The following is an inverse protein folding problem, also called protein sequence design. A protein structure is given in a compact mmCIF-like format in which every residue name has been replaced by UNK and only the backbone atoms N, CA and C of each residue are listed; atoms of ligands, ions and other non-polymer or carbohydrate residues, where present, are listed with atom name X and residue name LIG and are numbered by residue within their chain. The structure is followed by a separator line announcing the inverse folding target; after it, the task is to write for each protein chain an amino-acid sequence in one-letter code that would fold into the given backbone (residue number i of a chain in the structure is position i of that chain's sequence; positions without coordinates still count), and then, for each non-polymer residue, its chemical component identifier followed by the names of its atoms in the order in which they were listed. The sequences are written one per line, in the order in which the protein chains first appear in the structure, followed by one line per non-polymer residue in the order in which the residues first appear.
data_IF_550134365836
#
_entry.id   IF_550134365836
#
_cell.length_a   1.000
_cell.length_b   1.000
_cell.length_c   1.000
_cell.angle_alpha   90.00
_cell.angle_beta   90.00
_cell.angle_gamma   90.00
#
_symmetry.space_group_name_H-M   'P 1'
#
loop_
_entity.id
_entity.type
_entity.pdbx_description
1 polymer ?
#
# COMPACT_ATOMS: atom_id res chain seq x y z
N UNK A 1 21.00 -12.60 -0.34
CA UNK A 1 21.34 -13.29 -1.03
C UNK A 1 22.75 -13.84 -0.94
N UNK A 2 23.93 -13.60 -0.67
CA UNK A 2 25.20 -13.30 -0.82
C UNK A 2 25.92 -14.77 0.08
N UNK A 3 24.91 -14.62 1.64
CA UNK A 3 25.06 -15.41 2.28
C UNK A 3 23.90 -16.48 2.46
N UNK A 4 23.16 -17.31 1.70
CA UNK A 4 22.43 -18.26 1.33
C UNK A 4 20.99 -18.20 2.08
N UNK A 5 20.71 -17.28 2.34
CA UNK A 5 18.53 -16.71 2.98
C UNK A 5 18.54 -17.32 1.18
N UNK A 6 17.17 -18.29 2.42
CA UNK A 6 16.49 -18.88 0.95
C UNK A 6 15.06 -18.06 1.30
N UNK A 7 14.66 -17.30 2.48
CA UNK A 7 13.35 -16.98 2.72
C UNK A 7 13.97 -15.47 3.40
N UNK A 8 13.15 -14.57 3.32
CA UNK A 8 13.25 -13.60 4.24
C UNK A 8 11.92 -12.36 4.38
N UNK A 9 11.34 -11.78 5.44
CA UNK A 9 10.63 -11.00 5.59
C UNK A 9 11.16 -9.53 5.91
N UNK A 10 11.28 -8.54 5.16
CA UNK A 10 11.57 -7.28 5.92
C UNK A 10 10.35 -6.27 6.13
N UNK A 11 10.29 -5.53 7.19
CA UNK A 11 9.23 -4.47 7.51
C UNK A 11 9.98 -3.50 8.40
N UNK A 12 9.92 -2.32 7.37
CA UNK A 12 10.24 -1.23 7.14
C UNK A 12 9.24 0.71 7.56
N UNK A 13 8.71 0.61 8.49
CA UNK A 13 7.98 1.79 8.97
C UNK A 13 6.62 1.36 8.10
N UNK A 14 6.17 -0.14 8.45
CA UNK A 14 5.34 -0.53 7.58
C UNK A 14 5.03 -1.38 6.06
N UNK A 15 6.13 -0.70 5.72
CA UNK A 15 7.05 -1.29 4.09
C UNK A 15 7.19 -2.59 4.14
N UNK A 16 6.71 -3.53 3.23
CA UNK A 16 7.10 -5.22 3.54
C UNK A 16 7.51 -5.53 2.46
N UNK A 17 9.11 -5.96 2.08
CA UNK A 17 9.49 -6.37 1.18
C UNK A 17 9.72 -8.36 2.01
N UNK A 18 9.30 -9.29 0.97
CA UNK A 18 9.30 -10.71 1.08
C UNK A 18 10.37 -10.86 0.44
N UNK A 19 11.00 -11.99 0.65
CA UNK A 19 11.96 -12.40 -0.48
C UNK A 19 12.25 -14.01 -0.55
N UNK A 20 11.79 -14.87 -2.03
CA UNK A 20 12.14 -16.36 -1.49
C UNK A 20 10.94 -16.70 -1.31
N UNK A 21 10.80 -18.15 -0.91
CA UNK A 21 9.53 -18.90 0.03
C UNK A 21 9.71 -19.40 1.03
N UNK A 22 9.38 -19.37 1.74
CA UNK A 22 8.68 -20.02 3.31
C UNK A 22 8.97 -21.63 3.13
N UNK A 23 9.82 -22.08 4.21
CA UNK A 23 10.43 -23.31 4.47
C UNK A 23 9.62 -24.61 3.97
N UNK A 24 8.26 -24.27 4.43
CA UNK A 24 6.84 -25.15 4.29
C UNK A 24 5.89 -24.91 2.98
N UNK A 25 6.69 -24.07 1.75
CA UNK A 25 6.09 -23.88 0.75
C UNK A 25 4.90 -22.83 0.68
N UNK A 26 4.49 -22.28 2.03
CA UNK A 26 3.24 -21.65 2.18
C UNK A 26 3.34 -20.03 1.33
N UNK A 27 2.92 -18.97 0.84
CA UNK A 27 2.85 -18.35 0.93
C UNK A 27 2.94 -17.07 2.24
N UNK A 28 3.66 -15.67 2.02
CA UNK A 28 3.74 -14.87 3.12
C UNK A 28 2.81 -14.07 3.39
N UNK A 29 2.02 -14.17 5.08
CA UNK A 29 0.75 -13.30 4.72
C UNK A 29 1.18 -11.67 4.86
N UNK A 30 1.00 -10.94 4.77
CA UNK A 30 1.29 -9.62 4.97
C UNK A 30 -0.37 -8.82 5.59
N UNK A 31 -0.38 -8.06 6.77
CA UNK A 31 -1.44 -7.01 7.16
C UNK A 31 -1.47 -6.34 6.25
N UNK A 32 -2.89 -5.80 6.07
CA UNK A 32 -3.10 -3.75 5.59
C UNK A 32 -3.70 -3.61 6.91
N UNK A 33 -3.38 -2.37 7.26
CA UNK A 33 -3.54 -1.49 7.65
C UNK A 33 -5.18 -0.67 8.02
N UNK A 34 -6.15 -0.78 8.89
CA UNK A 34 -6.84 -0.36 8.52
C UNK A 34 -6.89 1.23 8.41
N UNK A 35 -7.05 2.06 7.62
CA UNK A 35 -7.06 3.86 7.39
C UNK A 35 -7.81 4.72 8.00
N UNK A 36 -8.90 4.63 9.25
CA UNK A 36 -10.30 4.95 9.67
C UNK A 36 -8.85 5.03 11.17
N UNK A 37 -8.11 4.15 11.69
CA UNK A 37 -8.05 4.33 12.70
C UNK A 37 -6.26 4.25 12.55
N UNK A 38 -5.63 4.07 11.47
CA UNK A 38 -4.30 3.81 11.23
C UNK A 38 -3.72 3.17 12.59
N UNK A 39 -4.16 2.14 13.01
CA UNK A 39 -3.32 1.08 14.07
C UNK A 39 -3.72 -0.53 13.95
N UNK A 40 -5.18 -0.23 13.50
CA UNK A 40 -5.79 -1.95 13.58
C UNK A 40 -5.62 -2.58 12.09
N UNK A 41 -5.90 -3.70 11.88
CA UNK A 41 -5.59 -4.61 10.50
C UNK A 41 -7.09 -4.92 9.97
N UNK A 42 -7.17 -4.03 8.51
CA UNK A 42 -8.59 -3.93 7.93
C UNK A 42 -8.66 -5.57 7.73
N UNK A 43 -7.70 -6.34 6.95
CA UNK A 43 -7.18 -7.39 6.41
C UNK A 43 -5.95 -7.90 6.43
N UNK A 44 -6.00 -9.39 6.18
CA UNK A 44 -4.47 -9.82 4.86
C UNK A 44 -4.70 -10.26 3.74
N UNK A 45 -3.24 -10.17 2.97
CA UNK A 45 -2.98 -10.89 2.03
C UNK A 45 -2.12 -11.71 2.02
N UNK A 46 -2.32 -12.79 1.03
CA UNK A 46 -1.22 -14.11 0.39
C UNK A 46 -0.30 -13.32 -0.29
N UNK A 47 1.24 -13.47 -0.45
CA UNK A 47 1.94 -12.87 -1.13
C UNK A 47 3.10 -14.13 -1.26
N UNK A 48 3.64 -14.12 -2.35
CA UNK A 48 5.17 -14.88 -3.08
C UNK A 48 6.00 -13.47 -2.56
N UNK A 49 7.42 -13.91 -3.41
CA UNK A 49 8.44 -12.57 -3.54
C UNK A 49 7.99 -11.32 -3.99
N UNK A 50 8.01 -10.31 -3.15
CA UNK A 50 7.50 -8.93 -3.69
C UNK A 50 7.70 -7.93 -2.85
N UNK A 51 7.35 -6.78 -2.81
CA UNK A 51 7.15 -5.77 -2.01
C UNK A 51 5.76 -5.13 -2.26
N UNK A 52 5.43 -5.08 -0.92
CA UNK A 52 4.06 -4.59 -0.30
C UNK A 52 4.24 -3.19 0.39
N UNK A 53 4.24 -1.85 -0.06
CA UNK A 53 4.27 -0.34 -0.07
C UNK A 53 3.03 0.22 0.16
N UNK A 54 2.63 0.63 1.31
CA UNK A 54 1.88 1.59 1.41
C UNK A 54 2.07 3.12 1.90
N UNK A 55 1.53 3.88 1.12
CA UNK A 55 1.10 5.33 1.39
C UNK A 55 0.01 5.29 1.61
N UNK A 56 -0.31 6.57 2.57
CA UNK A 56 -1.46 6.77 3.36
C UNK A 56 -1.87 8.21 3.83
N UNK A 57 -2.60 8.84 3.98
CA UNK A 57 -2.95 10.29 4.70
C UNK A 57 -2.85 10.26 6.00
N UNK A 58 -3.40 8.90 6.91
CA UNK A 58 -3.06 8.28 8.16
C UNK A 58 -1.78 8.67 8.57
N UNK A 59 -0.14 7.86 7.85
CA UNK A 59 0.75 7.85 8.60
C UNK A 59 1.37 8.86 8.94
N UNK A 60 1.60 9.79 8.05
CA UNK A 60 2.28 11.01 9.34
C UNK A 60 1.30 12.19 8.62
N UNK A 61 1.26 12.63 9.75
CA UNK A 61 0.32 13.88 9.84
C UNK A 61 0.12 14.99 10.60
N UNK A 62 -0.26 15.91 10.78
CA UNK A 62 -0.58 17.06 11.66
C UNK A 62 -2.59 17.53 12.05
N UNK A 63 -2.48 18.13 12.74
CA UNK A 63 -3.74 18.25 12.47
C UNK A 63 -4.08 19.56 13.29
N UNK A 64 -4.52 21.28 12.26
CA UNK A 64 -4.66 22.28 12.71
C UNK A 64 -6.06 23.16 12.36
N UNK A 65 -6.52 23.88 13.11
CA UNK A 65 -7.57 23.96 12.99
C UNK A 65 -8.85 23.43 12.55
N UNK A 66 -9.14 21.96 12.30
CA UNK A 66 -9.82 20.92 12.16
C UNK A 66 -9.18 19.95 10.86
N UNK A 67 -8.42 20.79 10.00
CA UNK A 67 -7.90 20.42 8.86
C UNK A 67 -6.66 19.08 9.52
N UNK A 68 -6.75 18.39 8.56
CA UNK A 68 -5.44 17.01 8.80
C UNK A 68 -4.38 17.42 7.00
N UNK A 69 -3.32 17.85 7.70
CA UNK A 69 -2.00 18.22 7.07
C UNK A 69 -1.27 16.56 6.91
N UNK A 70 -1.54 15.95 5.66
CA UNK A 70 -0.31 14.82 5.97
C UNK A 70 0.97 15.38 5.05
N UNK A 71 1.98 14.23 4.73
CA UNK A 71 3.28 14.38 4.18
C UNK A 71 3.17 14.50 2.95
N UNK A 72 2.22 13.94 2.14
CA UNK A 72 1.98 13.48 0.74
C UNK A 72 1.46 15.08 0.33
N UNK A 73 2.33 15.49 -0.81
CA UNK A 73 2.45 17.06 -1.19
C UNK A 73 1.96 16.79 -2.81
N UNK A 74 1.02 17.44 -3.31
CA UNK A 74 0.80 17.91 -4.34
C UNK A 74 1.77 19.44 -4.57
N UNK A 75 2.47 18.39 -6.03
CA UNK A 75 3.79 19.14 -6.65
C UNK A 75 3.29 20.74 -7.18
N UNK A 76 2.10 20.67 -7.63
CA UNK A 76 1.46 21.60 -8.15
C UNK A 76 1.05 23.10 -7.31
N UNK A 77 0.65 22.65 -5.97
CA UNK A 77 0.02 23.37 -4.95
C UNK A 77 1.07 23.65 -3.87
N UNK A 78 1.42 22.76 -3.36
CA UNK A 78 2.94 22.68 -2.28
C UNK A 78 1.60 22.48 -1.50
N UNK A 79 1.43 22.77 -1.21
CA UNK A 79 0.18 21.44 -0.06
C UNK A 79 -0.46 20.02 -0.31
N UNK A 80 -1.09 19.83 0.78
CA UNK A 80 -1.06 18.21 1.26
C UNK A 80 -2.00 17.78 -0.04
N UNK A 81 -2.30 16.86 -0.98
CA UNK A 81 -2.60 16.54 -1.85
C UNK A 81 -4.17 16.05 -1.54
N UNK A 82 -5.53 16.72 -2.21
CA UNK A 82 -6.58 16.39 -2.05
C UNK A 82 -6.88 15.31 -2.80
N UNK A 83 -7.24 14.17 -2.07
CA UNK A 83 -7.40 13.06 -3.13
C UNK A 83 -8.53 11.99 -2.54
N UNK A 84 -9.15 11.26 -2.99
CA UNK A 84 -10.62 10.95 -2.83
C UNK A 84 -10.16 9.43 -2.02
N UNK A 85 -8.73 9.29 -2.42
CA UNK A 85 -8.12 7.86 -1.24
C UNK A 85 -7.62 8.53 0.09
N UNK A 86 -7.94 7.49 0.96
CA UNK A 86 -7.25 7.23 2.57
C UNK A 86 -5.87 6.42 2.10
N UNK A 87 -5.98 5.78 1.70
CA UNK A 87 -4.36 4.57 1.54
C UNK A 87 -4.67 3.50 0.22
N UNK A 88 -3.35 3.82 -0.15
CA UNK A 88 -3.13 2.74 -1.67
C UNK A 88 -1.76 2.01 -1.08
N UNK A 89 -1.93 0.47 -1.78
CA UNK A 89 -1.18 -0.25 -1.20
C UNK A 89 -0.75 -1.25 -2.61
N UNK A 90 0.76 -0.76 -2.91
CA UNK A 90 0.98 -1.27 -3.94
C UNK A 90 2.11 -2.35 -4.25
N UNK A 91 1.92 -3.41 -4.54
CA UNK A 91 2.64 -4.77 -4.67
C UNK A 91 3.20 -4.84 -6.02
N UNK A 92 4.77 -4.62 -6.48
CA UNK A 92 5.53 -5.46 -7.04
C UNK A 92 7.12 -5.25 -6.79
N UNK A 93 7.73 -5.78 -7.53
CA UNK A 93 8.64 -6.59 -6.98
C UNK A 93 10.07 -5.64 -6.82
N UNK A 94 10.26 -4.35 -6.72
CA UNK A 94 11.47 -3.61 -6.16
C UNK A 94 10.66 -2.18 -5.19
N UNK A 95 10.72 -2.71 -4.00
CA UNK A 95 10.11 -1.30 -2.80
C UNK A 95 10.25 -0.15 -3.35
N UNK A 96 11.62 0.38 -3.82
CA UNK A 96 11.59 1.99 -3.97
C UNK A 96 10.62 2.03 -5.14
N UNK A 97 10.29 1.26 -6.21
CA UNK A 97 9.16 1.29 -7.37
C UNK A 97 7.93 1.36 -6.63
N UNK A 98 7.67 0.76 -5.57
CA UNK A 98 6.25 0.50 -5.17
C UNK A 98 5.96 1.69 -4.31
N UNK A 99 7.13 2.45 -3.60
CA UNK A 99 6.96 3.10 -2.92
C UNK A 99 6.91 5.30 -3.31
N UNK A 100 7.49 4.66 -4.73
CA UNK A 100 6.94 5.94 -5.83
C UNK A 100 5.68 5.90 -6.22
N UNK A 101 5.59 4.91 -6.29
CA UNK A 101 3.84 4.49 -7.44
C UNK A 101 3.12 4.82 -6.14
N UNK A 102 2.86 4.07 -5.23
CA UNK A 102 2.21 4.21 -4.39
C UNK A 102 1.48 5.73 -3.97
N UNK A 103 2.85 6.03 -4.05
CA UNK A 103 2.77 7.81 -3.72
C UNK A 103 1.97 8.49 -4.68
N UNK A 104 2.58 8.14 -6.05
CA UNK A 104 1.82 8.98 -7.30
C UNK A 104 0.73 8.48 -7.20
N UNK A 105 -0.24 7.58 -7.41
CA UNK A 105 -1.31 6.88 -6.98
C UNK A 105 -1.98 7.38 -6.29
N UNK A 106 -2.10 7.81 -4.88
CA UNK A 106 -2.68 8.70 -4.08
C UNK A 106 -2.60 10.05 -4.50
N UNK A 107 -2.03 10.49 -4.76
CA UNK A 107 -1.69 12.14 -5.57
C UNK A 107 -2.70 12.01 -6.70
N UNK A 108 -3.11 10.92 -7.72
CA UNK A 108 -3.89 10.58 -9.07
C UNK A 108 -5.57 10.57 -8.53
N UNK A 109 -5.62 9.91 -7.52
CA UNK A 109 -7.10 10.07 -6.93
C UNK A 109 -7.67 8.40 -7.15
N UNK A 110 -8.56 7.71 -7.41
CA UNK A 110 -9.04 6.30 -7.13
C UNK A 110 -9.40 6.17 -8.40
N UNK A 111 -9.80 7.23 -9.52
CA UNK A 111 -9.45 6.43 -10.58
C UNK A 111 -8.67 6.35 -12.02
N UNK A 112 -7.97 8.04 -11.43
CA UNK A 112 -6.47 7.52 -12.52
C UNK A 112 -5.53 6.35 -12.31
N UNK A 113 -5.56 6.16 -10.92
CA UNK A 113 -5.12 5.00 -9.72
C UNK A 113 -5.04 3.69 -10.86
N UNK A 114 -6.77 3.38 -11.03
CA UNK A 114 -7.08 2.21 -11.64
C UNK A 114 -7.10 2.10 -13.11
N UNK A 115 -6.57 3.20 -14.09
CA UNK A 115 -6.55 3.18 -14.73
C UNK A 115 -4.80 2.94 -15.14
N UNK A 116 -4.08 3.42 -14.44
CA UNK A 116 -3.09 3.21 -14.59
C UNK A 116 -2.38 1.85 -14.04
N UNK A 117 -3.02 1.89 -12.96
CA UNK A 117 -2.41 -0.06 -12.90
C UNK A 117 -3.06 -0.96 -14.21
N UNK A 118 -4.22 -0.85 -14.90
CA UNK A 118 -4.75 -1.61 -16.41
C UNK A 118 -3.60 -1.75 -16.99
N UNK A 119 -2.75 -0.62 -17.29
CA UNK A 119 -1.77 -0.54 -18.07
C UNK A 119 -0.19 -0.81 -17.91
N UNK A 120 -0.03 -1.20 -16.87
CA UNK A 120 1.08 -1.78 -15.93
C UNK A 120 0.77 -3.43 -15.43
N UNK A 121 1.15 -4.50 -16.26
CA UNK A 121 1.15 -5.60 -15.80
C UNK A 121 1.87 -6.42 -14.72
N UNK A 122 3.24 -5.56 -14.15
CA UNK A 122 4.10 -4.98 -13.40
C UNK A 122 3.44 -4.71 -12.21
N UNK A 123 2.53 -4.15 -11.74
CA UNK A 123 2.04 -3.83 -11.00
C UNK A 123 0.45 -4.58 -10.27
N UNK A 124 0.49 -4.37 -8.68
CA UNK A 124 -0.98 -4.66 -8.73
C UNK A 124 -1.09 -3.74 -7.20
N UNK A 125 -2.45 -3.24 -6.94
CA UNK A 125 -3.01 -2.20 -5.63
C UNK A 125 -3.67 -2.76 -5.23
N UNK A 126 -3.72 -2.47 -4.08
CA UNK A 126 -5.23 -2.22 -3.24
C UNK A 126 -5.37 -0.76 -2.93
N UNK A 127 -6.91 -0.02 -2.95
CA UNK A 127 -6.78 1.27 -3.18
C UNK A 127 -8.14 1.05 -2.25
N UNK A 128 -7.87 2.02 -0.66
CA UNK A 128 -9.01 2.23 0.20
C UNK A 128 -9.49 3.80 -0.29
N UNK A 129 -10.89 3.98 -0.81
CA UNK A 129 -11.33 5.59 -0.75
C UNK A 129 -11.98 5.74 0.81
N UNK A 130 -12.37 7.30 0.47
CA UNK A 130 -12.66 8.31 1.95
C UNK A 130 -14.07 7.78 2.56
N UNK A 131 -14.66 6.94 1.54
CA UNK A 131 -16.07 6.56 2.46
C UNK A 131 -16.11 4.61 3.20
N UNK A 132 -14.49 4.15 2.97
CA UNK A 132 -14.07 3.00 3.16
C UNK A 132 -14.56 1.80 1.86
N UNK A 133 -14.60 2.24 0.74
CA UNK A 133 -14.78 1.55 -0.58
C UNK A 133 -13.32 0.99 -0.54
N UNK A 134 -13.42 -0.10 -1.13
CA UNK A 134 -12.17 -1.12 -1.19
C UNK A 134 -11.67 -1.69 -3.00
N UNK A 135 -11.18 -1.24 -3.42
CA UNK A 135 -10.93 -1.97 -4.48
C UNK A 135 -9.51 -2.67 -4.71
N UNK A 136 -9.24 -3.49 -5.39
CA UNK A 136 -8.37 -4.54 -5.53
C UNK A 136 -7.79 -4.69 -6.94
N UNK A 137 -6.66 -5.05 -7.29
CA UNK A 137 -6.25 -5.77 -8.84
C UNK A 137 -6.31 -7.27 -9.02
N UNK A 138 -7.09 -7.29 -10.10
CA UNK A 138 -7.06 -9.40 -10.20
C UNK A 138 -5.87 -9.59 -9.73
N UNK A 139 -6.27 -10.96 -8.91
CA UNK A 139 -6.06 -11.56 -8.24
C UNK A 139 -5.33 -11.21 -6.57
N UNK A 140 -5.56 -9.96 -6.53
CA UNK A 140 -5.31 -9.64 -5.22
C UNK A 140 -6.56 -9.98 -4.11
N UNK A 141 -6.30 -10.86 -3.22
CA UNK A 141 -7.52 -11.16 -2.65
C UNK A 141 -7.14 -11.04 -0.87
N UNK A 142 -7.98 -9.76 -0.66
CA UNK A 142 -7.39 -9.45 0.59
C UNK A 142 -8.68 -10.19 1.20
N UNK A 143 -8.26 -10.71 2.64
CA UNK A 143 -9.13 -11.59 3.22
C UNK A 143 -9.18 -10.32 4.47
N UNK A 144 -10.30 -9.91 4.34
CA UNK A 144 -11.04 -9.15 5.77
C UNK A 144 -11.22 -9.50 7.33
N UNK A 145 -10.69 -8.82 8.39
CA UNK A 145 -11.11 -9.05 9.79
C UNK A 145 -12.15 -8.87 9.58
N UNK A 146 -13.00 -9.40 10.03
CA UNK A 146 -14.41 -9.07 10.74
C UNK A 146 -14.10 -8.55 12.24
N UNK A 147 -14.28 -7.15 12.30
CA UNK A 147 -14.71 -6.40 13.53
C UNK A 147 -15.98 -7.10 14.14
#
# INVERSE_FOLDING_TARGET
RDRGAKAAVVSLGGNVQTYGTKPDGTPFTVGITDPADGESMLGTIEVGQTAVITSGSYQRYFEKDGVRYHHIMDKKTGAPAESDLTSVTVLCEHGETADSIATAMFVMGKERAIAFEREHDDISCILIDKNGGIWTSEGIHLKLIKS
#
